data_IF_871202772502
#
_entry.id   IF_871202772502
#
_cell.length_a   1.000
_cell.length_b   1.000
_cell.length_c   1.000
_cell.angle_alpha   90.00
_cell.angle_beta   90.00
_cell.angle_gamma   90.00
#
_symmetry.space_group_name_H-M   'P 1'
#
loop_
_entity.id
_entity.type
_entity.pdbx_description
1 polymer ?
#
# COMPACT_ATOMS: atom_id res chain seq x y z
N UNK A 1 -11.43 12.60 25.04
CA UNK A 1 -10.90 11.27 24.31
C UNK A 1 -10.02 11.85 23.88
N UNK A 2 -8.36 11.91 23.66
CA UNK A 2 -7.19 11.91 22.92
C UNK A 2 -6.91 10.96 21.98
N UNK A 3 -6.98 11.29 20.54
CA UNK A 3 -6.41 10.39 19.63
C UNK A 3 -4.70 10.94 19.63
N UNK A 4 -4.30 9.87 19.34
CA UNK A 4 -2.30 10.31 19.48
C UNK A 4 -2.17 9.62 18.18
N UNK A 5 -1.34 9.69 16.85
CA UNK A 5 -0.87 9.64 15.75
C UNK A 5 0.78 9.52 16.50
N UNK A 6 1.47 8.22 16.64
CA UNK A 6 2.77 8.37 16.82
C UNK A 6 3.65 7.91 15.31
N UNK A 7 4.02 8.28 14.27
CA UNK A 7 4.72 8.32 13.24
C UNK A 7 6.09 9.01 13.05
N UNK A 8 7.37 8.42 13.28
CA UNK A 8 8.35 8.74 13.01
C UNK A 8 8.94 8.24 11.62
N UNK A 9 8.28 9.66 10.92
CA UNK A 9 9.02 9.46 9.09
C UNK A 9 9.77 9.53 8.82
N UNK A 10 11.17 10.04 9.83
CA UNK A 10 12.82 9.67 9.18
C UNK A 10 13.60 8.68 8.95
N UNK A 11 12.74 7.50 9.56
CA UNK A 11 12.95 6.38 9.74
C UNK A 11 12.18 5.16 8.50
N UNK A 12 11.18 5.39 8.65
CA UNK A 12 9.89 5.01 8.02
C UNK A 12 10.17 4.94 6.28
N UNK A 13 10.71 6.30 5.82
CA UNK A 13 10.66 6.43 4.32
C UNK A 13 12.52 5.79 4.20
N UNK A 14 13.31 5.08 5.47
CA UNK A 14 14.32 4.45 5.18
C UNK A 14 14.12 3.08 4.95
N UNK A 15 13.22 2.77 5.71
CA UNK A 15 13.94 1.22 5.79
C UNK A 15 12.89 -0.29 5.85
N UNK A 16 10.84 1.02 6.07
CA UNK A 16 10.13 0.15 6.36
C UNK A 16 8.59 -0.21 5.27
N UNK A 17 9.07 0.98 4.34
CA UNK A 17 8.14 1.67 3.39
C UNK A 17 6.40 1.01 3.61
N UNK A 18 6.65 1.83 5.00
CA UNK A 18 5.25 2.22 5.69
C UNK A 18 4.24 3.57 5.19
N UNK A 19 3.75 3.39 3.80
CA UNK A 19 3.22 5.01 3.31
C UNK A 19 2.75 5.97 3.87
N UNK A 20 2.91 7.04 3.37
CA UNK A 20 2.35 8.08 3.39
C UNK A 20 0.92 8.23 3.36
N UNK A 21 0.13 7.25 3.32
CA UNK A 21 -1.65 7.01 3.46
C UNK A 21 -1.65 6.29 4.74
N UNK A 22 -0.63 5.33 5.54
CA UNK A 22 -1.10 5.17 6.96
C UNK A 22 -1.20 6.66 7.83
N UNK A 23 -0.56 7.41 7.81
CA UNK A 23 -0.38 8.84 8.23
C UNK A 23 -1.58 9.53 7.63
N UNK A 24 -2.33 9.62 6.67
CA UNK A 24 -3.27 10.03 6.08
C UNK A 24 -4.64 9.56 6.56
N UNK A 25 -4.69 8.25 6.68
CA UNK A 25 -5.94 7.79 7.55
C UNK A 25 -5.74 7.68 8.97
N UNK A 26 -4.81 7.67 9.21
CA UNK A 26 -4.70 7.51 11.30
C UNK A 26 -5.08 9.78 11.30
N UNK A 27 -4.86 10.67 10.26
CA UNK A 27 -5.59 11.64 10.39
C UNK A 27 -6.60 11.45 10.15
N UNK A 28 -7.26 11.49 9.36
CA UNK A 28 -8.89 10.96 8.85
C UNK A 28 -9.86 10.21 10.32
N UNK A 29 -9.17 9.34 10.60
CA UNK A 29 -9.80 9.09 11.60
C UNK A 29 -9.78 9.97 13.37
N UNK A 30 -8.66 10.70 13.23
CA UNK A 30 -8.64 11.57 14.01
C UNK A 30 -10.04 13.04 13.69
N UNK A 31 -9.95 12.97 12.88
CA UNK A 31 -11.30 13.94 12.06
C UNK A 31 -12.76 13.67 12.04
N UNK A 32 -13.07 12.39 12.16
CA UNK A 32 -13.95 11.55 12.09
C UNK A 32 -14.57 11.43 13.33
N UNK A 33 -13.20 11.66 14.09
CA UNK A 33 -13.60 11.17 16.14
C UNK A 33 -14.25 12.54 16.93
N UNK A 34 -14.12 13.13 16.08
CA UNK A 34 -14.34 14.66 16.47
C UNK A 34 -13.61 15.32 18.08
N UNK A 35 -12.10 14.68 17.73
CA UNK A 35 -11.29 15.03 18.53
C UNK A 35 -9.86 15.83 17.96
N UNK A 36 -9.85 17.15 18.52
CA UNK A 36 -8.80 18.41 17.43
C UNK A 36 -8.07 18.13 19.35
N UNK A 37 -7.00 17.75 19.12
CA UNK A 37 -5.76 18.25 19.75
C UNK A 37 -4.17 18.51 18.77
N UNK A 38 -4.92 19.87 18.24
CA UNK A 38 -3.57 20.20 17.54
C UNK A 38 -1.96 21.01 18.49
N UNK A 39 -1.24 20.29 18.81
CA UNK A 39 -0.23 20.71 20.07
C UNK A 39 1.16 19.75 19.85
N UNK A 40 1.58 19.57 18.84
CA UNK A 40 3.24 18.99 18.74
C UNK A 40 3.85 19.35 17.33
N UNK A 41 5.81 19.84 17.82
CA UNK A 41 6.24 19.91 17.03
C UNK A 41 6.76 19.10 15.93
N UNK A 42 6.61 18.02 16.30
CA UNK A 42 6.48 16.94 14.40
C UNK A 42 5.58 17.23 13.69
N UNK A 43 4.44 17.67 13.94
CA UNK A 43 3.59 17.87 13.21
C UNK A 43 4.32 19.57 12.07
N UNK A 44 5.00 20.10 13.19
CA UNK A 44 5.84 21.27 12.46
C UNK A 44 6.66 20.92 11.39
N UNK A 45 7.12 19.37 11.50
CA UNK A 45 7.89 19.38 9.93
C UNK A 45 6.63 18.50 9.00
N UNK A 46 5.62 18.03 9.12
CA UNK A 46 4.48 18.23 8.28
C UNK A 46 4.10 19.88 7.90
N UNK A 47 4.39 20.64 8.32
CA UNK A 47 4.31 22.03 8.11
C UNK A 47 4.83 22.73 7.69
N UNK A 48 6.22 22.17 7.86
CA UNK A 48 7.65 22.83 7.33
C UNK A 48 7.88 21.47 5.91
N UNK A 49 7.37 20.91 5.98
CA UNK A 49 7.33 20.45 4.58
C UNK A 49 6.07 20.68 3.55
N UNK A 50 4.58 21.57 4.53
CA UNK A 50 3.96 21.93 3.83
C UNK A 50 4.42 23.60 3.75
N UNK A 51 5.70 23.75 3.02
CA UNK A 51 6.48 25.25 1.84
C UNK A 51 6.07 24.69 0.72
N UNK A 52 6.01 22.88 0.46
CA UNK A 52 5.71 23.18 -0.88
C UNK A 52 4.36 23.40 -1.43
N UNK A 53 4.92 23.69 -2.74
CA UNK A 53 3.40 24.06 -3.38
C UNK A 53 2.44 22.96 -3.47
N UNK A 54 2.77 22.22 -3.33
CA UNK A 54 2.11 20.64 -4.08
C UNK A 54 1.47 20.39 -2.34
N UNK A 55 1.79 20.75 -1.19
CA UNK A 55 0.84 20.32 -0.02
C UNK A 55 0.15 21.60 0.59
N UNK A 56 0.64 22.65 -0.17
CA UNK A 56 -0.28 24.00 -0.09
C UNK A 56 -1.71 23.68 -0.56
N UNK A 57 -1.66 23.15 -1.46
CA UNK A 57 -2.67 22.91 -2.74
C UNK A 57 -3.72 21.60 -2.00
N UNK A 58 -2.91 20.81 -1.45
CA UNK A 58 -3.80 19.92 -0.89
C UNK A 58 -4.37 20.24 0.62
N UNK A 59 -3.47 20.78 1.18
CA UNK A 59 -4.30 21.76 2.66
C UNK A 59 -5.43 23.09 2.07
N UNK A 60 -5.16 23.64 1.38
CA UNK A 60 -5.81 24.49 0.84
C UNK A 60 -7.62 24.11 0.42
N UNK A 61 -6.81 23.29 -0.25
CA UNK A 61 -8.93 22.26 -0.82
C UNK A 61 -9.11 21.48 0.32
N UNK A 62 -8.69 20.76 1.08
CA UNK A 62 -9.60 20.30 2.97
C UNK A 62 -10.31 21.26 3.48
N UNK A 63 -9.88 22.85 3.19
CA UNK A 63 -10.64 23.88 4.02
C UNK A 63 -12.25 24.71 3.70
N UNK A 64 -12.83 24.23 2.40
CA UNK A 64 -13.58 24.68 1.37
C UNK A 64 -15.07 23.50 2.50
N UNK A 65 -14.66 22.46 2.94
CA UNK A 65 -16.34 21.82 2.98
C UNK A 65 -16.44 21.97 4.64
N UNK A 66 -15.56 22.31 5.27
CA UNK A 66 -15.62 22.58 6.77
C UNK A 66 -15.03 23.83 6.91
N UNK A 67 -15.90 24.66 7.54
CA UNK A 67 -15.20 26.45 8.03
C UNK A 67 -14.30 26.18 9.05
N UNK A 68 -13.12 25.50 8.45
CA UNK A 68 -11.76 25.79 9.45
C UNK A 68 -11.35 27.43 9.99
N UNK A 69 -11.82 27.41 10.91
CA UNK A 69 -10.97 28.89 11.51
C UNK A 69 -9.23 28.81 11.62
N UNK A 70 -8.88 29.42 10.82
CA UNK A 70 -7.73 29.49 10.74
C UNK A 70 -6.56 29.81 12.45
N UNK A 71 -6.11 28.74 12.45
CA UNK A 71 -5.21 29.14 14.18
C UNK A 71 -4.24 30.07 13.86
N UNK A 72 -4.31 30.89 15.27
CA UNK A 72 -3.05 32.22 15.67
C UNK A 72 -1.64 31.39 15.49
N UNK A 73 -1.07 32.14 14.62
CA UNK A 73 0.64 31.91 14.96
C UNK A 73 1.17 31.92 16.56
N UNK A 74 1.61 30.67 16.94
CA UNK A 74 2.18 29.92 18.27
C UNK A 74 3.95 30.23 18.23
N UNK A 75 4.49 31.03 18.47
CA UNK A 75 5.98 31.31 18.89
C UNK A 75 6.70 29.66 19.44
N UNK A 76 7.91 29.33 19.06
CA UNK A 76 8.78 28.39 19.23
C UNK A 76 9.21 28.33 21.37
N UNK A 77 9.54 26.71 21.57
CA UNK A 77 9.80 26.71 22.66
C UNK A 77 10.11 24.94 22.54
N UNK A 78 10.80 24.56 23.29
CA UNK A 78 11.64 23.49 23.59
C UNK A 78 10.72 21.51 22.98
N UNK A 79 11.78 20.91 23.01
CA UNK A 79 10.81 19.69 22.33
C UNK A 79 10.61 19.20 23.55
N UNK A 80 9.06 18.21 23.92
CA UNK A 80 8.69 17.73 24.82
C UNK A 80 8.60 16.51 24.17
N UNK A 81 8.65 15.52 24.95
CA UNK A 81 8.21 14.18 24.49
C UNK A 81 6.26 14.01 24.23
N UNK A 82 5.75 13.44 23.04
CA UNK A 82 4.43 13.42 23.01
C UNK A 82 3.36 12.51 23.94
N UNK A 83 4.55 11.74 24.83
CA UNK A 83 3.63 11.01 25.70
C UNK A 83 3.65 12.05 27.00
N UNK A 84 4.37 13.64 27.66
CA UNK A 84 4.44 14.23 28.85
C UNK A 84 3.44 14.78 28.92
N UNK A 85 2.51 15.34 27.80
CA UNK A 85 1.31 15.83 27.67
C UNK A 85 0.13 14.93 27.73
N UNK A 86 0.11 13.99 27.88
CA UNK A 86 -0.82 13.38 28.54
C UNK A 86 -1.73 13.47 29.61
N UNK A 87 -2.72 13.79 30.04
CA UNK A 87 -3.44 14.08 31.16
C UNK A 87 -3.58 12.68 31.55
N UNK A 88 -3.46 12.40 33.16
CA UNK A 88 -4.15 10.93 33.81
C UNK A 88 -4.99 10.84 33.70
N UNK A 89 -6.03 11.83 33.66
CA UNK A 89 -7.64 11.58 34.08
C UNK A 89 -8.42 11.71 32.90
N UNK A 90 -7.94 11.74 31.91
CA UNK A 90 -8.47 11.35 30.21
C UNK A 90 -8.14 10.47 29.42
N UNK A 91 -9.54 9.58 29.19
CA UNK A 91 -9.34 8.36 28.41
C UNK A 91 -8.39 8.93 26.78
N UNK A 92 -6.87 8.20 26.79
CA UNK A 92 -6.67 8.18 25.40
C UNK A 92 -6.45 7.29 24.38
N UNK A 93 -6.36 7.27 23.46
CA UNK A 93 -6.31 5.93 22.13
C UNK A 93 -5.06 6.34 21.52
N UNK A 94 -4.28 5.49 21.18
CA UNK A 94 -2.57 6.11 20.44
C UNK A 94 -2.71 4.59 19.35
N UNK A 95 -2.70 5.58 18.01
CA UNK A 95 -2.94 4.70 16.95
C UNK A 95 -1.22 4.87 16.69
N UNK A 96 -0.62 3.86 16.40
CA UNK A 96 1.02 3.50 16.36
C UNK A 96 1.35 2.57 14.85
N UNK A 97 2.50 3.02 14.33
CA UNK A 97 2.88 2.14 13.15
C UNK A 97 4.26 1.36 13.50
N UNK A 98 4.64 2.11 14.43
CA UNK A 98 5.99 1.07 14.84
C UNK A 98 5.43 0.57 15.90
N UNK A 99 5.63 -0.73 16.58
CA UNK A 99 5.41 -1.54 17.58
C UNK A 99 6.03 -1.56 18.86
N UNK A 100 6.83 -0.29 18.55
CA UNK A 100 8.14 -0.05 20.04
C UNK A 100 7.06 0.70 20.61
N UNK A 101 6.37 1.46 20.30
CA UNK A 101 6.16 2.97 20.60
C UNK A 101 4.73 2.45 21.43
N UNK A 102 3.92 0.85 20.99
CA UNK A 102 3.54 0.55 22.25
C UNK A 102 3.21 0.35 23.76
N UNK A 103 5.04 -0.20 23.84
CA UNK A 103 5.45 0.57 25.49
C UNK A 103 5.83 1.67 26.14
N UNK A 104 5.79 2.77 25.20
CA UNK A 104 5.54 3.59 25.93
C UNK A 104 4.11 4.17 26.13
N UNK A 105 3.29 3.65 25.27
CA UNK A 105 2.26 3.66 25.70
C UNK A 105 1.22 2.81 26.79
N UNK A 106 2.12 1.78 26.84
CA UNK A 106 1.37 0.36 28.13
C UNK A 106 1.94 1.36 29.78
N UNK A 107 2.73 2.23 29.63
CA UNK A 107 2.87 3.23 31.28
C UNK A 107 2.07 3.98 31.38
N UNK A 108 0.97 4.69 30.31
CA UNK A 108 -0.02 5.46 30.65
C UNK A 108 -1.25 4.69 31.24
N UNK A 109 -1.87 4.29 31.87
CA UNK A 109 -3.01 3.50 32.57
C UNK A 109 -4.22 4.18 31.70
N UNK A 110 -4.58 5.17 31.66
CA UNK A 110 -6.10 5.48 30.55
C UNK A 110 -5.69 5.76 29.54
N UNK A 111 -4.88 5.07 28.58
CA UNK A 111 -4.72 4.81 27.08
C UNK A 111 -4.32 3.15 26.82
N UNK A 112 -5.07 3.04 25.42
CA UNK A 112 -5.27 1.92 24.53
C UNK A 112 -4.03 2.10 23.40
N UNK A 113 -3.47 1.01 23.19
CA UNK A 113 -2.61 1.06 21.77
C UNK A 113 -2.81 0.27 20.92
N UNK A 114 -3.07 0.91 19.44
CA UNK A 114 -3.39 0.11 18.64
C UNK A 114 -2.21 -0.04 17.23
N UNK A 115 -1.73 -1.08 16.75
CA UNK A 115 -0.88 -1.54 15.91
C UNK A 115 -1.82 -1.37 14.38
N UNK A 116 -1.52 -0.26 13.71
CA UNK A 116 -1.86 -0.30 12.17
C UNK A 116 -1.04 -1.34 11.45
N UNK A 117 -1.36 -2.00 10.38
CA UNK A 117 -0.55 -3.03 10.35
C UNK A 117 -0.90 -2.39 8.56
N UNK A 118 -0.01 -2.28 7.92
CA UNK A 118 -0.04 -1.54 6.14
C UNK A 118 -0.05 -2.96 5.35
N UNK A 119 0.44 -3.91 5.78
CA UNK A 119 1.23 -5.31 5.44
C UNK A 119 -0.19 -6.43 4.91
N UNK A 120 -0.12 -7.27 4.18
CA UNK A 120 -1.53 -8.11 4.31
C UNK A 120 -1.21 -8.83 5.47
N UNK A 121 -2.61 -9.17 5.91
CA UNK A 121 -2.50 -9.99 7.14
C UNK A 121 -2.28 -11.51 7.11
N UNK A 122 -2.55 -12.22 5.63
CA UNK A 122 -2.09 -13.52 4.98
C UNK A 122 -0.02 -13.30 5.26
N UNK A 123 0.58 -12.41 4.88
CA UNK A 123 2.02 -11.99 5.13
C UNK A 123 2.66 -12.32 6.65
N UNK A 124 1.57 -11.36 7.28
CA UNK A 124 1.61 -11.12 9.03
C UNK A 124 1.65 -12.86 9.63
N UNK A 125 0.73 -13.73 9.49
CA UNK A 125 0.82 -14.67 9.91
C UNK A 125 1.46 -16.10 9.43
N UNK A 126 1.78 -15.80 8.05
CA UNK A 126 3.24 -16.70 7.67
C UNK A 126 4.77 -16.11 8.25
N UNK A 127 4.97 -15.11 8.31
CA UNK A 127 5.70 -14.45 9.12
C UNK A 127 5.56 -14.84 10.41
N UNK A 128 4.98 -14.42 11.41
CA UNK A 128 4.94 -15.09 12.53
C UNK A 128 4.72 -16.98 13.41
N UNK A 129 3.84 -17.37 12.39
CA UNK A 129 4.01 -19.00 11.77
C UNK A 129 5.11 -19.71 11.80
N UNK A 130 5.96 -19.35 10.77
CA UNK A 130 7.43 -19.40 10.45
C UNK A 130 8.50 -19.30 11.89
N UNK A 131 8.60 -17.93 12.33
CA UNK A 131 9.19 -17.49 13.57
C UNK A 131 9.28 -18.05 14.76
N UNK A 132 7.94 -18.48 14.93
CA UNK A 132 7.40 -19.64 16.37
C UNK A 132 7.31 -21.09 16.14
N UNK A 133 7.89 -21.40 15.19
CA UNK A 133 8.40 -22.95 14.34
C UNK A 133 6.31 -23.99 14.40
N UNK A 134 6.05 -23.19 13.39
CA UNK A 134 4.80 -23.81 12.92
C UNK A 134 3.75 -24.01 13.99
N UNK A 135 3.45 -23.45 14.91
CA UNK A 135 2.23 -23.69 16.17
C UNK A 135 1.21 -24.73 15.75
N UNK A 136 1.04 -24.74 14.93
CA UNK A 136 -0.14 -25.56 14.12
C UNK A 136 -0.10 -25.60 12.60
N UNK A 137 -1.49 -26.63 11.66
CA UNK A 137 -1.28 -26.67 10.39
C UNK A 137 -2.42 -25.51 10.27
N UNK A 138 -1.83 -25.10 8.74
CA UNK A 138 -2.03 -24.55 7.81
C UNK A 138 -3.12 -24.69 6.63
N UNK A 139 -4.44 -25.15 6.95
CA UNK A 139 -4.91 -25.49 5.07
C UNK A 139 -5.06 -24.51 4.10
N UNK A 140 -4.73 -25.24 3.01
CA UNK A 140 -4.67 -24.77 1.90
C UNK A 140 -3.56 -23.97 1.39
N UNK A 141 -2.45 -23.86 2.44
CA UNK A 141 -1.28 -23.38 2.53
C UNK A 141 -0.71 -23.57 0.55
N UNK A 142 -0.19 -22.04 0.19
CA UNK A 142 0.54 -22.33 -0.86
C UNK A 142 1.73 -23.30 -0.80
N UNK A 143 1.49 -23.66 -2.15
CA UNK A 143 2.69 -25.12 -2.12
C UNK A 143 4.07 -24.73 -1.94
N UNK A 144 4.14 -23.35 -3.12
CA UNK A 144 5.32 -22.63 -3.36
C UNK A 144 5.52 -21.49 -2.63
N UNK A 145 5.15 -21.14 -1.54
CA UNK A 145 5.26 -19.81 -0.30
C UNK A 145 6.64 -19.92 -0.33
N UNK A 146 7.32 -18.61 -0.92
CA UNK A 146 8.56 -18.21 -0.20
C UNK A 146 9.46 -18.14 0.76
N UNK A 147 10.60 -19.47 1.22
CA UNK A 147 11.22 -18.91 2.50
C UNK A 147 11.52 -17.22 2.99
N UNK A 148 11.27 -16.84 4.45
CA UNK A 148 11.95 -15.56 4.85
C UNK A 148 13.23 -15.27 4.30
N UNK A 149 13.84 -16.13 4.17
CA UNK A 149 15.56 -15.99 3.58
C UNK A 149 15.32 -15.51 2.25
N UNK A 150 14.64 -15.61 1.55
CA UNK A 150 13.98 -15.59 0.39
C UNK A 150 13.43 -14.24 0.04
N UNK A 151 13.00 -13.69 0.87
CA UNK A 151 12.09 -12.47 0.66
C UNK A 151 12.69 -11.28 1.51
N UNK A 152 13.14 -11.75 2.75
CA UNK A 152 13.86 -10.70 3.71
C UNK A 152 15.42 -10.70 3.97
N UNK A 153 16.35 -9.62 3.93
CA UNK A 153 17.73 -9.43 4.16
C UNK A 153 17.46 -9.83 5.89
N UNK A 154 18.70 -10.13 6.29
CA UNK A 154 19.03 -10.57 7.32
C UNK A 154 18.96 -9.14 8.27
N UNK A 155 19.13 -8.21 7.99
CA UNK A 155 18.67 -6.96 8.61
C UNK A 155 17.48 -6.67 8.95
N UNK A 156 16.24 -6.90 7.84
CA UNK A 156 15.19 -6.98 7.87
C UNK A 156 14.57 -7.99 9.22
N UNK A 157 15.31 -9.28 8.41
CA UNK A 157 14.43 -10.74 9.80
C UNK A 157 14.82 -10.01 11.17
N UNK A 158 16.11 -9.57 11.37
CA UNK A 158 16.56 -9.08 12.66
C UNK A 158 15.79 -7.43 13.30
N UNK A 159 15.60 -7.02 12.08
CA UNK A 159 14.01 -6.06 12.71
C UNK A 159 12.79 -6.17 12.93
N UNK A 160 12.41 -7.42 12.17
CA UNK A 160 11.20 -7.80 12.47
C UNK A 160 10.96 -8.34 13.78
N UNK A 161 12.34 -9.20 14.19
CA UNK A 161 12.13 -10.01 15.65
C UNK A 161 12.17 -8.97 16.71
N UNK A 162 13.01 -8.39 16.38
CA UNK A 162 12.48 -6.73 17.43
C UNK A 162 11.46 -6.04 17.82
N UNK A 163 10.96 -6.28 16.47
CA UNK A 163 9.57 -5.42 16.74
C UNK A 163 8.25 -6.55 17.61
N UNK A 164 9.13 -7.61 17.50
CA UNK A 164 7.96 -8.88 17.97
C UNK A 164 7.74 -8.55 19.52
N UNK A 165 8.90 -8.21 20.11
CA UNK A 165 9.40 -7.94 21.49
C UNK A 165 8.39 -7.54 21.68
N UNK A 166 7.66 -6.35 21.26
CA UNK A 166 6.70 -4.87 21.69
C UNK A 166 5.12 -5.45 21.45
N UNK A 167 5.11 -6.94 20.86
CA UNK A 167 4.03 -6.89 20.24
C UNK A 167 2.77 -7.04 21.67
N UNK A 168 3.12 -7.52 22.77
CA UNK A 168 2.05 -7.64 23.80
C UNK A 168 1.95 -6.55 24.75
N UNK A 169 2.68 -5.57 24.46
CA UNK A 169 2.12 -3.95 25.06
C UNK A 169 0.91 -3.91 24.35
N UNK A 170 0.47 -4.19 23.40
CA UNK A 170 -1.04 -3.10 22.37
C UNK A 170 -2.47 -3.81 22.95
N UNK A 171 -3.25 -3.05 22.33
CA UNK A 171 -4.37 -3.59 22.67
C UNK A 171 -5.32 -3.96 21.84
N UNK A 172 -4.71 -3.87 20.27
CA UNK A 172 -5.31 -4.58 19.31
C UNK A 172 -4.59 -4.04 18.02
N UNK A 173 -5.02 -4.83 16.61
CA UNK A 173 -4.79 -4.27 15.47
C UNK A 173 -5.45 -4.04 14.58
N UNK A 174 -4.98 -3.22 13.74
CA UNK A 174 -6.13 -2.84 12.80
C UNK A 174 -5.21 -3.16 11.06
N UNK A 175 -6.07 -3.70 10.15
CA UNK A 175 -5.65 -4.08 8.96
C UNK A 175 -6.35 -3.55 7.86
N UNK A 176 -5.46 -2.72 7.14
CA UNK A 176 -5.62 -1.96 5.67
C UNK A 176 -6.20 -3.53 4.73
N UNK A 177 -7.10 -4.05 4.98
CA UNK A 177 -7.64 -5.45 4.19
C UNK A 177 -8.91 -5.53 4.08
N UNK A 178 -9.31 -6.40 3.65
CA UNK A 178 -10.81 -6.74 3.77
C UNK A 178 -11.24 -8.03 4.08
N UNK A 179 -12.57 -8.23 4.95
CA UNK A 179 -12.48 -9.78 5.59
C UNK A 179 -12.79 -10.58 4.57
N UNK A 180 -13.52 -10.24 3.65
CA UNK A 180 -13.63 -11.12 1.78
C UNK A 180 -12.42 -11.52 1.57
N UNK A 181 -10.95 -10.65 1.56
CA UNK A 181 -9.96 -10.94 0.64
C UNK A 181 -9.22 -11.89 2.20
N UNK A 182 -8.80 -11.71 3.11
CA UNK A 182 -8.45 -12.04 4.54
C UNK A 182 -8.44 -12.51 5.67
N UNK A 183 -9.85 -12.52 5.96
CA UNK A 183 -10.37 -12.83 7.00
C UNK A 183 -10.23 -14.31 7.93
N UNK A 184 -10.20 -15.12 6.85
CA UNK A 184 -9.45 -16.76 7.44
C UNK A 184 -7.59 -16.26 7.97
N UNK A 185 -7.40 -15.55 7.27
CA UNK A 185 -6.17 -15.27 7.80
C UNK A 185 -5.73 -14.41 9.24
N UNK A 186 -7.17 -13.65 9.10
CA UNK A 186 -6.89 -12.63 10.62
C UNK A 186 -7.17 -13.82 11.53
N UNK A 187 -8.21 -14.15 11.40
CA UNK A 187 -8.93 -15.46 12.13
C UNK A 187 -7.86 -16.81 12.77
N UNK A 188 -7.12 -16.86 11.92
CA UNK A 188 -5.74 -17.78 12.41
C UNK A 188 -4.66 -16.88 13.24
N UNK A 189 -4.49 -15.05 12.95
CA UNK A 189 -3.49 -14.65 13.48
C UNK A 189 -4.06 -14.52 14.68
N UNK A 190 -5.31 -14.34 15.43
CA UNK A 190 -5.85 -14.61 16.50
C UNK A 190 -5.72 -16.19 17.47
N UNK A 191 -5.31 -16.91 16.73
CA UNK A 191 -4.91 -18.41 17.85
C UNK A 191 -3.43 -18.31 17.90
N UNK A 192 -2.96 -17.13 17.40
CA UNK A 192 -1.56 -16.80 18.11
C UNK A 192 -1.74 -16.54 19.54
N UNK A 193 -0.54 -16.80 20.23
CA UNK A 193 -0.30 -16.45 21.93
C UNK A 193 -0.44 -14.80 22.41
N UNK A 194 0.88 -14.44 21.58
CA UNK A 194 1.02 -13.37 21.35
C UNK A 194 -0.56 -12.16 20.96
N UNK A 195 -1.64 -12.56 20.27
CA UNK A 195 -2.86 -12.09 20.22
C UNK A 195 -3.81 -12.35 21.00
N UNK A 196 -3.81 -13.70 21.68
CA UNK A 196 -4.65 -13.93 23.05
C UNK A 196 -5.22 -12.59 23.92
N UNK A 197 -6.66 -12.63 23.48
CA UNK A 197 -6.86 -11.15 24.30
C UNK A 197 -6.88 -10.25 23.77
N UNK A 198 -6.55 -9.85 22.27
CA UNK A 198 -6.34 -8.50 21.88
C UNK A 198 -7.36 -8.94 20.85
N UNK A 199 -8.20 -7.06 20.37
CA UNK A 199 -8.86 -7.34 19.38
C UNK A 199 -8.36 -6.33 18.12
N UNK A 200 -8.88 -7.50 16.54
CA UNK A 200 -8.28 -6.74 15.88
C UNK A 200 -9.59 -6.59 14.39
N UNK A 201 -8.91 -5.42 13.78
CA UNK A 201 -10.42 -5.43 13.07
C UNK A 201 -9.80 -5.04 11.86
N UNK A 202 -10.82 -5.05 10.24
CA UNK A 202 -10.16 -5.52 8.96
C UNK A 202 -11.19 -4.44 8.56
N UNK A 203 -9.94 -3.01 8.39
CA UNK A 203 -11.44 -1.67 8.47
C UNK A 203 -10.79 -1.32 7.03
N UNK A 204 -10.59 -2.27 5.82
CA UNK A 204 -9.87 -1.68 4.04
C UNK A 204 -11.04 -2.09 3.29
N UNK A 205 -10.88 -1.80 2.19
CA UNK A 205 -9.76 -0.84 1.72
C UNK A 205 -9.74 -0.01 1.93
N UNK A 206 -8.59 0.69 2.81
CA UNK A 206 -8.07 2.44 2.62
C UNK A 206 -7.81 2.89 1.64
N UNK A 207 -9.16 3.67 0.79
CA UNK A 207 -8.12 4.03 -0.75
C UNK A 207 -7.85 5.55 -0.31
N UNK A 208 -7.42 6.46 -1.23
CA UNK A 208 -7.46 7.56 -1.25
C UNK A 208 -8.49 7.97 -2.35
N UNK A 209 -9.03 8.85 -1.77
CA UNK A 209 -10.57 9.51 -2.02
C UNK A 209 -10.52 10.17 -3.55
N UNK A 210 -11.28 8.96 -3.99
CA UNK A 210 -11.68 9.53 -5.73
C UNK A 210 -12.60 10.43 -5.98
N UNK A 211 -13.07 11.29 -5.19
CA UNK A 211 -14.09 12.33 -5.18
C UNK A 211 -13.45 13.49 -5.21
N UNK A 212 -12.30 13.32 -4.48
CA UNK A 212 -10.99 14.99 -4.38
C UNK A 212 -10.58 15.02 -6.16
N UNK A 213 -10.44 13.85 -6.92
CA UNK A 213 -9.91 13.62 -8.08
C UNK A 213 -10.73 14.32 -8.90
N UNK A 214 -11.89 13.45 -9.46
CA UNK A 214 -13.18 14.28 -9.94
C UNK A 214 -12.90 15.50 -10.38
N UNK A 215 -13.10 16.22 -8.96
CA UNK A 215 -13.87 17.77 -9.16
C UNK A 215 -12.80 18.72 -9.27
N UNK A 216 -11.87 18.18 -10.43
CA UNK A 216 -10.57 18.72 -10.95
C UNK A 216 -11.47 19.41 -12.21
N UNK A 217 -11.79 20.34 -12.34
CA UNK A 217 -11.96 21.21 -13.79
C UNK A 217 -11.27 20.21 -14.90
N UNK A 218 -11.74 19.58 -15.94
CA UNK A 218 -12.07 19.03 -16.88
C UNK A 218 -10.14 19.65 -17.59
N UNK A 219 -9.79 20.80 -17.38
CA UNK A 219 -8.99 21.57 -18.06
C UNK A 219 -7.48 21.12 -17.42
N UNK A 220 -7.48 20.23 -16.30
CA UNK A 220 -6.06 20.05 -15.54
C UNK A 220 -6.10 18.53 -15.60
N UNK A 221 -6.40 17.88 -16.25
CA UNK A 221 -6.64 15.62 -16.29
C UNK A 221 -4.82 15.70 -16.65
N UNK A 222 -4.60 14.42 -15.85
CA UNK A 222 -3.47 13.95 -16.19
C UNK A 222 -3.22 13.65 -17.38
N UNK A 223 -2.06 13.89 -18.25
CA UNK A 223 -1.44 13.11 -19.34
C UNK A 223 -2.08 11.48 -20.08
N UNK A 224 -2.28 10.84 -18.79
CA UNK A 224 -2.27 9.48 -18.40
C UNK A 224 -3.58 9.19 -19.30
N UNK A 225 -4.48 9.88 -18.25
CA UNK A 225 -5.89 9.75 -18.61
C UNK A 225 -6.58 10.38 -19.25
N UNK A 226 -6.02 11.41 -20.30
CA UNK A 226 -6.38 11.67 -21.52
C UNK A 226 -5.83 10.65 -23.11
N UNK A 227 -4.90 10.27 -22.64
CA UNK A 227 -4.09 8.71 -23.72
C UNK A 227 -5.32 7.43 -23.03
N UNK A 228 -5.68 7.04 -22.53
CA UNK A 228 -6.40 6.46 -21.95
C UNK A 228 -7.79 6.14 -22.26
N UNK A 229 -8.61 7.25 -22.30
CA UNK A 229 -9.73 7.79 -22.37
C UNK A 229 -9.75 7.40 -24.26
N UNK A 230 -8.50 7.44 -25.16
CA UNK A 230 -8.91 6.96 -26.69
C UNK A 230 -8.36 5.79 -26.76
N UNK A 231 -8.76 4.98 -25.75
CA UNK A 231 -7.85 3.40 -25.89
C UNK A 231 -9.44 2.48 -25.75
N UNK A 232 -9.45 1.48 -26.70
CA UNK A 232 -10.57 0.46 -26.05
C UNK A 232 -10.58 0.03 -24.76
N UNK A 233 -11.82 -0.33 -24.35
CA UNK A 233 -12.33 -0.75 -22.99
C UNK A 233 -11.46 -1.99 -22.95
N UNK A 234 -10.85 -2.19 -21.41
CA UNK A 234 -10.18 -3.60 -21.16
C UNK A 234 -8.47 -3.67 -22.09
N UNK A 235 -7.73 -2.87 -22.99
CA UNK A 235 -7.12 -3.03 -24.23
C UNK A 235 -5.68 -2.54 -23.51
N UNK A 236 -5.61 -2.39 -22.25
CA UNK A 236 -4.38 -1.40 -21.82
C UNK A 236 -3.86 -2.34 -20.84
N UNK A 237 -2.56 -2.30 -20.99
CA UNK A 237 -2.03 -2.79 -19.83
C UNK A 237 -1.03 -1.78 -18.95
N UNK A 238 -1.59 -1.64 -17.49
CA UNK A 238 -0.62 -0.65 -17.09
C UNK A 238 1.02 -1.04 -15.83
N UNK A 239 1.61 -0.65 -15.95
CA UNK A 239 3.58 -1.14 -15.42
C UNK A 239 3.70 0.12 -14.46
N UNK A 240 3.41 -0.53 -13.01
CA UNK A 240 4.25 0.44 -12.49
C UNK A 240 5.35 -1.05 -11.05
N UNK A 241 6.11 -0.32 -10.47
CA UNK A 241 6.54 -0.74 -9.60
C UNK A 241 6.89 -0.17 -8.35
N UNK A 242 6.01 0.70 -8.24
CA UNK A 242 6.03 1.47 -6.74
C UNK A 242 6.39 2.47 -6.94
N UNK A 243 7.46 3.24 -5.23
CA UNK A 243 8.03 4.24 -5.64
C UNK A 243 9.10 3.70 -4.91
N UNK A 244 9.69 2.64 -4.60
CA UNK A 244 10.99 1.93 -3.25
C UNK A 244 11.47 0.87 -4.76
N UNK A 245 11.45 0.88 -5.76
CA UNK A 245 12.14 -0.45 -6.32
C UNK A 245 12.81 0.70 -7.65
N UNK A 246 13.66 -0.30 -7.98
CA UNK A 246 14.75 0.44 -8.84
C UNK A 246 15.15 -0.56 -9.71
N UNK A 247 15.25 -0.55 -11.06
CA UNK A 247 15.39 -2.01 -12.21
C UNK A 247 16.75 -1.28 -12.62
N UNK A 248 17.70 -2.25 -13.01
CA UNK A 248 18.92 -2.20 -13.96
C UNK A 248 18.54 -1.74 -15.34
N UNK A 249 19.34 -1.04 -15.90
CA UNK A 249 19.13 -0.61 -17.21
C UNK A 249 18.92 -1.76 -18.43
N UNK A 250 19.74 -2.92 -17.76
CA UNK A 250 19.35 -3.93 -18.85
C UNK A 250 17.95 -4.53 -18.30
N UNK A 251 17.73 -5.08 -17.44
CA UNK A 251 15.84 -5.10 -17.38
C UNK A 251 14.99 -4.23 -17.55
N UNK A 252 15.23 -2.97 -17.63
CA UNK A 252 14.44 -1.68 -18.61
C UNK A 252 14.20 -2.15 -20.09
N UNK A 253 15.54 -2.57 -20.45
CA UNK A 253 15.65 -2.81 -22.04
C UNK A 253 15.12 -3.79 -22.49
N UNK A 254 15.14 -4.73 -21.33
CA UNK A 254 14.25 -6.31 -21.53
C UNK A 254 12.73 -5.92 -21.69
N UNK A 255 12.78 -5.12 -21.32
CA UNK A 255 11.24 -4.54 -20.75
C UNK A 255 10.60 -4.10 -21.62
N UNK A 256 11.23 -3.05 -22.46
CA UNK A 256 10.56 -2.47 -23.73
C UNK A 256 10.57 -3.01 -24.52
N UNK A 257 11.55 -4.07 -24.86
CA UNK A 257 11.82 -5.24 -25.95
C UNK A 257 10.60 -5.81 -25.76
N UNK A 258 9.96 -6.42 -24.70
CA UNK A 258 8.97 -7.35 -24.26
C UNK A 258 7.71 -6.50 -24.96
N UNK A 259 7.98 -5.68 -24.23
CA UNK A 259 6.17 -4.98 -24.49
C UNK A 259 5.80 -4.13 -25.97
N UNK A 260 7.30 -4.07 -26.75
CA UNK A 260 6.98 -3.56 -28.17
C UNK A 260 6.75 -5.10 -28.76
N UNK A 261 7.16 -6.23 -28.64
CA UNK A 261 7.27 -7.52 -29.24
C UNK A 261 5.41 -7.98 -28.86
N UNK A 262 5.20 -8.01 -27.54
CA UNK A 262 3.15 -8.03 -27.37
C UNK A 262 2.67 -7.60 -28.20
N UNK A 263 3.07 -6.40 -29.05
CA UNK A 263 1.87 -5.65 -29.81
C UNK A 263 0.48 -5.20 -28.89
N UNK A 264 0.72 -4.97 -27.30
CA UNK A 264 -0.12 -5.16 -26.26
C UNK A 264 0.06 -3.59 -25.94
N UNK A 265 -1.40 -2.39 -25.85
CA UNK A 265 -1.10 -1.18 -25.63
C UNK A 265 -0.47 -1.43 -23.94
N UNK A 266 0.17 -0.30 -24.06
CA UNK A 266 0.82 -0.65 -22.49
C UNK A 266 1.00 1.20 -22.32
N UNK A 267 0.82 1.74 -20.56
CA UNK A 267 0.63 2.39 -20.24
C UNK A 267 2.06 2.05 -18.96
N UNK A 268 3.07 2.34 -19.47
CA UNK A 268 4.74 2.55 -18.06
C UNK A 268 4.73 3.66 -17.63
N UNK A 269 4.76 3.61 -16.17
CA UNK A 269 5.60 4.57 -15.16
C UNK A 269 6.90 3.92 -14.54
N UNK A 270 7.89 4.70 -15.33
CA UNK A 270 9.23 4.56 -14.98
C UNK A 270 9.64 6.00 -14.18
N UNK A 271 10.03 5.52 -13.24
CA UNK A 271 9.90 7.01 -12.43
C UNK A 271 11.37 7.50 -12.17
N UNK A 272 11.85 8.45 -12.11
CA UNK A 272 13.13 9.20 -12.08
C UNK A 272 13.52 8.82 -10.93
N UNK A 273 12.63 9.20 -9.68
CA UNK A 273 13.09 9.02 -8.44
C UNK A 273 13.97 8.00 -7.68
N UNK A 274 14.21 6.71 -8.25
CA UNK A 274 14.93 5.74 -8.03
C UNK A 274 16.92 6.18 -8.26
N UNK A 275 16.84 7.97 -8.05
CA UNK A 275 18.42 8.33 -7.21
C UNK A 275 18.97 7.89 -6.30
N UNK A 276 19.47 6.60 -6.68
CA UNK A 276 20.71 6.02 -6.03
C UNK A 276 20.62 4.97 -4.73
N UNK A 277 20.97 4.15 -4.66
CA UNK A 277 21.36 3.65 -3.07
C UNK A 277 21.73 5.20 -2.85
N UNK A 278 21.17 5.36 -1.34
CA UNK A 278 21.29 6.25 -0.34
C UNK A 278 22.67 6.57 0.04
N UNK A 279 23.13 4.99 0.04
CA UNK A 279 24.62 5.43 0.24
C UNK A 279 25.67 5.69 -0.71
N UNK A 280 25.49 5.41 -2.14
CA UNK A 280 26.27 5.97 -3.58
C UNK A 280 26.48 7.18 -4.22
N UNK A 281 25.42 8.10 -3.35
CA UNK A 281 25.93 9.33 -4.29
C UNK A 281 25.46 9.94 -5.75
N UNK A 282 25.54 8.58 -6.55
CA UNK A 282 24.86 9.23 -7.95
C UNK A 282 24.27 9.26 -8.36
N UNK A 283 23.39 9.78 -8.94
CA UNK A 283 21.48 10.35 -9.86
C UNK A 283 22.24 9.18 -10.85
N UNK A 284 21.52 7.94 -11.09
CA UNK A 284 21.35 6.47 -12.13
C UNK A 284 20.11 7.85 -12.59
N UNK A 285 20.01 7.57 -13.96
CA UNK A 285 18.60 7.98 -14.55
C UNK A 285 18.82 6.57 -15.45
N UNK A 286 17.23 6.14 -15.11
CA UNK A 286 16.74 5.01 -16.33
C UNK A 286 16.10 5.52 -17.83
N UNK A 287 17.46 4.91 -18.25
CA UNK A 287 17.41 4.65 -19.81
C UNK A 287 16.83 3.65 -21.06
N UNK A 288 15.87 4.46 -21.14
CA UNK A 288 14.51 3.80 -21.95
C UNK A 288 15.61 3.10 -23.46
N UNK A 289 15.35 2.34 -24.18
CA UNK A 289 16.20 2.22 -25.86
C UNK A 289 15.93 3.80 -26.75
N UNK A 290 16.92 4.01 -26.93
CA UNK A 290 16.92 5.00 -28.13
C UNK A 290 15.83 4.71 -29.34
N UNK A 291 15.03 6.07 -29.31
CA UNK A 291 14.40 6.18 -30.18
C UNK A 291 12.43 4.96 -30.02
N UNK A 292 12.79 4.60 -28.57
CA UNK A 292 11.84 3.95 -28.23
C UNK A 292 10.14 4.50 -27.85
N UNK A 293 10.11 5.35 -27.71
CA UNK A 293 8.92 6.39 -27.54
C UNK A 293 8.28 7.06 -29.09
N UNK A 294 9.20 6.91 -30.02
CA UNK A 294 8.78 7.46 -31.60
C UNK A 294 8.12 5.90 -31.58
N UNK A 295 8.96 4.77 -31.75
CA UNK A 295 8.62 3.54 -32.43
C UNK A 295 7.13 3.01 -31.79
N UNK A 296 6.67 3.57 -30.73
CA UNK A 296 5.74 3.08 -29.64
C UNK A 296 4.46 4.05 -29.32
N UNK A 297 4.70 4.98 -30.38
CA UNK A 297 3.31 6.33 -30.31
C UNK A 297 2.23 5.78 -30.82
N UNK A 298 1.20 6.24 -29.78
CA UNK A 298 -0.31 5.33 -30.58
C UNK A 298 -0.79 3.87 -29.75
N UNK A 299 0.73 3.17 -29.39
CA UNK A 299 0.48 1.72 -29.04
C UNK A 299 0.84 2.07 -27.39
N UNK A 300 2.03 2.33 -27.33
CA UNK A 300 2.42 2.59 -25.50
C UNK A 300 2.68 4.15 -24.78
N UNK A 301 2.45 4.37 -23.73
CA UNK A 301 3.01 5.39 -22.94
C UNK A 301 3.78 5.60 -22.09
N UNK A 302 4.86 5.89 -21.92
CA UNK A 302 5.47 5.83 -20.94
C UNK A 302 5.35 7.22 -19.58
N UNK A 303 5.78 7.19 -18.77
CA UNK A 303 5.46 8.47 -17.70
C UNK A 303 6.33 8.07 -16.88
N UNK A 304 7.85 9.45 -16.81
CA UNK A 304 8.70 9.28 -16.29
C UNK A 304 8.77 10.02 -14.73
N UNK A 305 7.24 10.81 -14.83
CA UNK A 305 6.81 11.57 -13.80
C UNK A 305 5.39 10.86 -12.52
N UNK A 306 5.26 11.54 -11.36
CA UNK A 306 4.36 10.51 -10.81
C UNK A 306 3.13 10.96 -11.48
N UNK A 307 1.96 9.80 -11.38
CA UNK A 307 1.37 8.82 -11.80
C UNK A 307 0.22 9.01 -11.29
N UNK A 308 -1.19 9.05 -11.42
CA UNK A 308 -2.21 8.96 -10.32
C UNK A 308 -2.91 7.90 -10.55
N UNK A 309 -2.24 6.64 -10.09
CA UNK A 309 -2.13 5.23 -9.88
C UNK A 309 -3.43 4.30 -9.60
N UNK A 310 -4.38 5.03 -8.92
CA UNK A 310 -5.38 4.59 -8.41
C UNK A 310 -7.00 5.17 -9.51
N UNK A 311 -6.55 6.31 -10.55
CA UNK A 311 -7.71 6.79 -11.30
C UNK A 311 -6.81 5.92 -12.72
N UNK A 312 -5.96 5.38 -12.90
CA UNK A 312 -5.01 4.60 -13.50
C UNK A 312 -6.26 3.64 -13.61
N UNK A 313 -6.24 2.93 -12.69
CA UNK A 313 -6.65 1.76 -12.52
C UNK A 313 -8.21 1.44 -12.26
N UNK A 314 -8.65 2.37 -12.26
CA UNK A 314 -9.79 2.58 -11.82
C UNK A 314 -10.48 3.18 -13.28
N UNK A 315 -9.70 3.17 -14.57
CA UNK A 315 -10.11 3.47 -16.28
C UNK A 315 -11.08 1.97 -16.94
N UNK A 316 -11.61 2.62 -17.74
CA UNK A 316 -11.79 1.35 -18.18
C UNK A 316 -11.73 0.45 -19.37
N UNK A 317 -10.35 1.96 -19.75
CA UNK A 317 -9.51 0.84 -20.78
C UNK A 317 -8.43 0.17 -19.80
N UNK A 318 -8.18 -0.05 -18.89
CA UNK A 318 -7.34 -0.88 -18.03
C UNK A 318 -7.75 -2.43 -18.19
N UNK A 319 -7.04 -3.38 -18.60
CA UNK A 319 -6.98 -4.75 -18.99
C UNK A 319 -6.52 -5.71 -17.88
N UNK A 320 -5.13 -5.00 -17.38
CA UNK A 320 -4.43 -5.41 -16.42
C UNK A 320 -3.54 -4.54 -15.97
N UNK A 321 -2.53 -5.32 -14.59
CA UNK A 321 -1.79 -4.96 -13.82
C UNK A 321 -0.94 -5.63 -13.62
N UNK A 322 0.74 -4.81 -14.57
CA UNK A 322 2.15 -5.68 -14.13
C UNK A 322 2.32 -4.91 -12.65
N UNK A 323 2.51 -5.64 -11.60
CA UNK A 323 2.66 -5.28 -10.45
C UNK A 323 4.44 -5.55 -9.49
N UNK A 324 5.06 -4.77 -8.79
CA UNK A 324 5.40 -5.24 -8.05
C UNK A 324 4.50 -5.96 -6.81
N UNK A 325 3.84 -6.19 -6.69
CA UNK A 325 2.72 -6.84 -5.70
C UNK A 325 3.15 -5.84 -4.25
N UNK A 326 3.01 -4.80 -3.91
CA UNK A 326 2.97 -4.04 -2.57
C UNK A 326 1.67 -4.24 -2.11
N UNK A 327 1.32 -4.36 -1.25
CA UNK A 327 0.11 -4.69 -0.80
C UNK A 327 -1.29 -3.65 -1.17
N UNK A 328 -0.81 -2.06 -1.03
CA UNK A 328 -1.24 -0.90 -1.22
C UNK A 328 -1.86 -1.10 -2.68
N UNK A 329 -0.95 -1.67 -3.41
CA UNK A 329 -0.91 -1.52 -4.95
C UNK A 329 -1.99 -2.95 -5.09
N UNK A 330 -1.81 -3.76 -4.34
CA UNK A 330 -2.80 -4.91 -4.48
C UNK A 330 -3.73 -4.39 -4.26
N UNK A 331 -3.97 -3.99 -3.13
CA UNK A 331 -5.44 -3.35 -2.20
C UNK A 331 -5.82 -2.46 -3.48
N UNK A 332 -5.43 -1.38 -4.19
CA UNK A 332 -6.06 -0.78 -5.51
C UNK A 332 -6.33 -1.58 -6.32
N UNK A 333 -5.16 -2.76 -7.15
CA UNK A 333 -6.08 -3.36 -8.07
C UNK A 333 -7.24 -4.40 -7.97
N UNK A 334 -7.52 -4.71 -6.54
CA UNK A 334 -8.37 -5.67 -6.30
C UNK A 334 -9.37 -4.25 -6.34
N UNK A 335 -9.49 -3.82 -5.64
CA UNK A 335 -10.96 -3.03 -5.32
C UNK A 335 -11.30 -2.85 -7.23
N UNK A 336 -10.07 -2.43 -7.34
CA UNK A 336 -10.50 -1.69 -9.01
C UNK A 336 -11.14 -3.08 -9.65
N UNK A 337 -10.79 -4.42 -9.45
CA UNK A 337 -11.57 -5.40 -10.46
C UNK A 337 -10.28 -5.34 -11.42
N UNK A 338 -9.49 -5.11 -11.33
CA UNK A 338 -7.85 -5.05 -12.59
C UNK A 338 -7.05 -6.68 -11.84
N UNK A 339 -7.20 -7.55 -13.02
CA UNK A 339 -6.36 -8.95 -12.77
C UNK A 339 -4.52 -8.80 -12.47
N UNK A 340 -3.60 -8.61 -11.69
CA UNK A 340 -2.52 -8.81 -11.65
C UNK A 340 -1.49 -9.54 -12.09
N UNK A 341 -0.34 -8.97 -13.14
CA UNK A 341 0.47 -9.75 -13.52
C UNK A 341 1.88 -9.67 -12.59
N UNK A 342 1.81 -10.56 -12.05
CA UNK A 342 2.88 -10.35 -10.39
C UNK A 342 4.05 -10.43 -10.85
N UNK A 343 5.18 -9.38 -10.43
CA UNK A 343 6.10 -9.64 -10.56
C UNK A 343 7.48 -8.97 -9.26
N UNK A 344 6.72 -9.74 -8.36
CA UNK A 344 7.68 -9.27 -6.87
C UNK A 344 8.77 -9.05 -6.97
N UNK A 345 9.61 -8.00 -6.16
CA UNK A 345 11.15 -7.40 -6.12
C UNK A 345 11.56 -7.38 -4.94
N UNK A 346 11.13 -7.57 -3.54
CA UNK A 346 11.71 -7.50 -2.29
C UNK A 346 10.53 -7.13 -1.73
N UNK A 347 11.22 -7.44 -0.26
CA UNK A 347 10.45 -7.28 0.70
C UNK A 347 9.10 -8.89 0.87
N UNK A 348 8.00 -8.10 1.47
CA UNK A 348 6.60 -9.05 1.36
C UNK A 348 5.71 -9.32 0.18
N UNK A 349 6.18 -8.60 -0.82
CA UNK A 349 5.77 -8.68 -2.38
C UNK A 349 5.33 -10.14 -2.72
N UNK A 350 6.87 -10.86 -2.85
CA UNK A 350 6.44 -12.58 -3.10
C UNK A 350 5.83 -13.01 -2.24
N UNK A 351 5.06 -12.72 -0.99
CA UNK A 351 4.14 -13.57 -0.27
C UNK A 351 2.52 -13.07 -0.85
N UNK A 352 2.98 -11.61 -1.19
CA UNK A 352 1.57 -10.81 -1.77
C UNK A 352 1.23 -11.23 -2.77
N UNK A 353 2.32 -11.70 -3.68
CA UNK A 353 1.88 -12.12 -4.71
C UNK A 353 1.31 -14.03 -4.55
N UNK A 354 2.01 -14.59 -3.50
CA UNK A 354 1.34 -16.53 -3.74
C UNK A 354 0.20 -16.23 -2.77
N UNK A 355 -0.54 -14.72 -2.30
CA UNK A 355 -2.36 -15.07 -2.18
C UNK A 355 -2.83 -14.04 -3.13
N UNK A 356 -2.30 -13.48 -4.55
CA UNK A 356 -2.94 -13.14 -5.28
C UNK A 356 -2.90 -14.15 -6.13
N UNK A 357 -1.86 -14.89 -6.78
CA UNK A 357 -1.63 -16.05 -7.60
C UNK A 357 -2.33 -17.20 -7.08
N UNK A 358 -1.99 -18.06 -5.62
CA UNK A 358 -2.31 -18.96 -5.65
C UNK A 358 -3.96 -19.34 -4.98
N UNK A 359 -4.30 -18.10 -4.24
CA UNK A 359 -5.57 -18.45 -3.16
C UNK A 359 -6.34 -17.43 -3.70
N UNK A 360 -6.28 -16.49 -4.34
CA UNK A 360 -7.55 -15.39 -4.74
C UNK A 360 -7.80 -16.00 -5.98
N UNK A 361 -6.41 -16.18 -7.07
CA UNK A 361 -6.63 -16.80 -8.30
C UNK A 361 -7.27 -15.31 -9.43
N UNK A 362 -6.70 -14.08 -8.65
CA UNK A 362 -7.20 -12.36 -9.35
C UNK A 362 -5.57 -12.32 -10.54
N UNK A 363 -4.35 -13.22 -10.37
CA UNK A 363 -3.62 -12.48 -11.14
C UNK A 363 -2.81 -14.00 -11.69
N UNK A 364 -1.60 -13.60 -12.56
CA UNK A 364 -0.63 -14.62 -13.17
C UNK A 364 0.72 -13.65 -12.43
N UNK A 365 1.83 -15.22 -12.54
CA UNK A 365 3.37 -14.37 -12.05
C UNK A 365 3.58 -14.22 -13.76
N UNK A 366 4.94 -13.29 -13.14
CA UNK A 366 5.27 -12.26 -14.25
C UNK A 366 6.88 -13.16 -14.95
N UNK A 367 7.03 -14.01 -14.03
CA UNK A 367 8.19 -15.12 -14.36
C UNK A 367 7.85 -16.81 -14.23
N UNK A 368 8.01 -17.46 -14.49
CA UNK A 368 8.23 -18.60 -14.17
C UNK A 368 8.93 -19.53 -13.39
N UNK A 369 10.23 -18.83 -12.94
CA UNK A 369 11.20 -19.23 -12.00
C UNK A 369 10.86 -17.81 -10.89
N UNK A 370 10.72 -18.40 -9.26
CA UNK A 370 10.73 -17.39 -7.84
C UNK A 370 11.68 -16.90 -8.02
N UNK A 371 13.02 -16.34 -8.45
CA UNK A 371 14.29 -15.97 -8.12
C UNK A 371 14.11 -14.37 -8.64
N UNK A 372 14.48 -14.26 -7.14
CA UNK A 372 13.90 -12.42 -7.23
C UNK A 372 15.04 -11.57 -7.95
N UNK A 373 15.97 -12.12 -8.79
CA UNK A 373 17.02 -11.50 -9.23
C UNK A 373 17.62 -11.62 -10.74
N UNK A 374 16.93 -13.28 -11.44
CA UNK A 374 17.33 -13.17 -12.81
C UNK A 374 16.70 -11.97 -13.59
N UNK A 375 18.00 -11.53 -14.83
CA UNK A 375 17.40 -10.92 -16.03
C UNK A 375 16.18 -11.06 -16.03
N UNK A 376 14.98 -11.26 -16.78
CA UNK A 376 13.75 -11.58 -17.19
C UNK A 376 13.76 -11.00 -18.53
N UNK A 377 14.41 -12.02 -19.95
CA UNK A 377 13.92 -11.34 -21.26
C UNK A 377 12.68 -10.99 -21.66
N UNK A 378 12.68 -10.89 -23.10
CA UNK A 378 12.24 -9.69 -23.51
C UNK A 378 11.19 -10.98 -24.09
N UNK A 379 11.35 -12.35 -24.31
CA UNK A 379 10.70 -12.88 -24.93
C UNK A 379 9.87 -13.60 -23.87
N UNK A 380 10.08 -13.99 -22.75
CA UNK A 380 9.27 -14.08 -21.34
C UNK A 380 8.49 -13.11 -21.41
N UNK A 381 8.47 -11.20 -21.11
CA UNK A 381 7.79 -10.42 -21.01
C UNK A 381 6.80 -10.80 -21.66
N UNK A 382 7.00 -10.75 -23.66
CA UNK A 382 6.21 -10.86 -24.27
C UNK A 382 5.18 -12.10 -23.80
N UNK A 383 5.40 -13.05 -23.62
CA UNK A 383 4.29 -13.93 -23.17
C UNK A 383 3.57 -13.97 -22.24
N UNK A 384 4.28 -13.53 -21.22
CA UNK A 384 3.19 -13.35 -19.92
C UNK A 384 2.49 -12.41 -20.16
N UNK A 385 2.52 -11.18 -20.78
CA UNK A 385 1.82 -10.42 -21.54
C UNK A 385 1.17 -10.84 -21.82
N UNK A 386 1.01 -11.29 -22.91
CA UNK A 386 -0.01 -12.05 -24.11
C UNK A 386 -0.55 -12.94 -23.09
N UNK A 387 -0.31 -13.54 -22.40
CA UNK A 387 -1.04 -14.59 -21.36
C UNK A 387 -1.73 -13.84 -20.43
N UNK A 388 -1.96 -13.01 -19.91
CA UNK A 388 -2.52 -12.13 -19.17
C UNK A 388 -3.77 -11.28 -20.13
N UNK A 389 -3.27 -10.60 -21.27
CA UNK A 389 -4.13 -9.58 -21.60
C UNK A 389 -5.23 -10.29 -23.07
N UNK A 390 -4.59 -11.96 -23.47
CA UNK A 390 -5.15 -12.56 -24.67
C UNK A 390 -5.48 -13.74 -24.25
N UNK A 391 -4.37 -14.65 -23.54
CA UNK A 391 -5.54 -15.83 -23.30
C UNK A 391 -6.37 -16.00 -22.68
N UNK A 392 -6.84 -17.24 -22.76
CA UNK A 392 -8.49 -17.70 -21.75
C UNK A 392 -7.97 -17.82 -20.56
N UNK A 393 -6.54 -17.98 -19.56
CA UNK A 393 -6.57 -18.02 -18.40
C UNK A 393 -6.68 -16.34 -17.62
N UNK A 394 -5.83 -15.84 -18.89
CA UNK A 394 -6.17 -14.25 -18.73
C UNK A 394 -7.31 -13.81 -18.30
N UNK A 395 -8.24 -14.01 -19.70
CA UNK A 395 -10.11 -13.69 -19.62
C UNK A 395 -10.82 -14.13 -18.15
N UNK A 396 -9.94 -15.73 -17.63
CA UNK A 396 -10.72 -15.59 -16.19
C UNK A 396 -10.26 -15.25 -15.16
N UNK A 397 -8.59 -14.71 -15.09
CA UNK A 397 -8.51 -13.99 -13.58
C UNK A 397 -8.95 -12.54 -13.87
N UNK A 398 -9.26 -12.02 -14.84
CA UNK A 398 -9.95 -11.10 -15.06
C UNK A 398 -11.65 -11.11 -14.61
N UNK A 399 -12.13 -12.11 -15.06
CA UNK A 399 -13.36 -12.16 -14.61
C UNK A 399 -13.75 -12.13 -13.25
N UNK A 400 -12.61 -13.13 -12.12
CA UNK A 400 -12.43 -13.20 -11.02
C UNK A 400 -12.23 -11.82 -10.20
N UNK A 401 -10.96 -11.19 -10.91
CA UNK A 401 -10.69 -10.05 -10.55
C UNK A 401 -12.03 -8.38 -9.81
N UNK A 402 -12.64 -8.45 -11.68
CA UNK A 402 -13.47 -7.93 -11.49
C UNK A 402 -15.08 -8.56 -10.38
N UNK A 403 -15.18 -9.61 -10.28
CA UNK A 403 -16.32 -10.08 -9.42
C UNK A 403 -15.58 -9.98 -8.03
N UNK A 404 -14.70 -10.17 -7.52
CA UNK A 404 -13.63 -10.09 -6.20
C UNK A 404 -13.89 -8.54 -5.67
N UNK A 405 -13.34 -7.58 -6.69
CA UNK A 405 -13.62 -6.15 -6.67
C UNK A 405 -15.15 -5.84 -6.52
N UNK A 406 -15.63 -5.85 -7.37
CA UNK A 406 -17.36 -5.62 -6.73
C UNK A 406 -17.82 -6.29 -5.42
N UNK A 407 -17.40 -6.97 -5.39
CA UNK A 407 -17.81 -7.36 -3.70
C UNK A 407 -16.93 -6.42 -2.47
N UNK A 408 -15.46 -6.74 -2.82
CA UNK A 408 -14.84 -5.65 -1.75
C UNK A 408 -15.78 -4.29 -1.69
N UNK A 409 -15.79 -3.42 -3.26
CA UNK A 409 -16.45 -2.22 -3.24
C UNK A 409 -17.75 -2.51 -2.15
N UNK A 410 -18.73 -3.14 -2.55
CA UNK A 410 -19.66 -3.21 -2.15
C UNK A 410 -20.00 -3.47 -0.31
N UNK A 411 -18.70 -3.89 -0.08
CA UNK A 411 -18.56 -4.40 1.37
C UNK A 411 -18.37 -3.35 2.01
N UNK A 412 -18.27 -2.19 1.60
CA UNK A 412 -18.13 -0.58 2.16
C UNK A 412 -19.38 -0.05 2.38
N UNK A 413 -19.92 0.02 1.48
CA UNK A 413 -21.55 -0.11 1.79
C UNK A 413 -22.63 -0.20 2.91
N UNK A 414 -23.73 0.38 3.21
CA UNK A 414 -24.15 0.18 4.64
C UNK A 414 -24.56 -1.46 5.11
N UNK A 415 -24.13 -1.65 6.11
CA UNK A 415 -24.44 -3.20 6.19
C UNK A 415 -23.49 -4.18 5.59
N UNK A 416 -22.37 -3.76 4.93
CA UNK A 416 -21.49 -4.71 4.65
C UNK A 416 -20.28 -5.10 5.23
N UNK A 417 -19.32 -5.79 5.42
CA UNK A 417 -18.94 -6.40 6.54
C UNK A 417 -17.56 -5.54 6.50
N UNK A 418 -17.10 -4.89 5.11
CA UNK A 418 -15.96 -3.47 6.13
C UNK A 418 -16.27 -2.70 6.51
N UNK A 419 -17.71 -1.83 6.17
CA UNK A 419 -18.07 -0.69 7.28
C UNK A 419 -19.11 -1.62 8.32
N UNK A 420 -18.96 -2.86 8.49
CA UNK A 420 -18.72 -3.20 10.06
C UNK A 420 -18.24 -3.24 10.90
N UNK A 421 -16.91 -3.73 10.11
CA UNK A 421 -15.51 -3.92 11.10
C UNK A 421 -15.24 -1.89 11.09
N UNK A 422 -15.35 -1.56 10.36
CA UNK A 422 -15.25 0.02 10.82
C UNK A 422 -16.36 0.69 12.37
N UNK A 423 -17.22 0.33 11.74
CA UNK A 423 -18.08 0.71 12.68
C UNK A 423 -17.71 -0.02 14.17
N UNK A 424 -17.57 -0.86 14.01
CA UNK A 424 -17.27 -2.04 15.83
C UNK A 424 -16.10 -1.44 16.13
N UNK A 425 -14.81 -0.80 15.48
CA UNK A 425 -13.79 -0.09 15.55
C UNK A 425 -14.07 1.01 16.41
N UNK A 426 -14.84 1.90 15.50
CA UNK A 426 -15.49 3.44 16.38
C UNK A 426 -15.94 3.18 16.95
N UNK A 427 -17.19 1.91 17.58
CA UNK A 427 -17.88 2.13 18.80
C UNK A 427 -16.99 1.64 19.93
N UNK A 428 -16.13 0.69 19.54
CA UNK A 428 -14.97 -0.07 20.40
C UNK A 428 -13.93 1.68 21.54
N UNK A 429 -13.97 2.21 20.39
CA UNK A 429 -12.97 3.44 20.25
C UNK A 429 -13.57 4.69 21.26
N UNK A 430 -15.00 4.99 20.99
CA UNK A 430 -15.54 6.26 21.22
C UNK A 430 -16.51 5.53 22.80
N UNK A 431 -15.92 4.96 23.70
CA UNK A 431 -16.40 4.27 24.52
C UNK A 431 -16.34 4.85 25.72
#
# INVERSE_FOLDING_TARGET
MELICLSNIDYIEAHMNLGYYGVIFVLMILLLSGSIITSYPSCRNIFSLAQHEDLQACIAQSSSVYQLKQPKRLKSSASVHPMDNLSPTTPAQVVYLKKKDSLDVSSISNAESYAFNCISAFTQLFSFWEAIGRPFPVEGMPKNLPSMEGCFSFEIMNFMAYQYEFMHYRSGDIFNSCRLIEGTYVDMLNKLEMNANKKQWVVGPILPDLTMVAGKDSRNRHKSLEWLDKQAPKSVLYISFGSATTMTNEQIQELAMGLEKSKQKFLWVLRDADKGNVFDGETRKARIPKGYEERMEGIGMVVTDWAPQLEILGHISIGGFMSHCGWNSCMESITMGVPILAWPMHSEQPWNASLIIDILEVGIPATEEAHQMELVNSLTIEKVVNRLMVSKKGKEMRSRAENLGREVWQSRNEGGVSQLELNSFIAHISR
#
